data_IF_694559809850
#
_entry.id   IF_694559809850
#
_cell.length_a   1.000
_cell.length_b   1.000
_cell.length_c   1.000
_cell.angle_alpha   90.00
_cell.angle_beta   90.00
_cell.angle_gamma   90.00
#
_symmetry.space_group_name_H-M   'P 1'
#
loop_
_entity.id
_entity.type
_entity.pdbx_description
1 polymer ?
#
# COMPACT_ATOMS: atom_id res chain seq x y z
N UNK A 1 11.62 -3.07 10.59
CA UNK A 1 11.76 -1.84 9.26
C UNK A 1 10.98 -0.99 8.78
N UNK A 2 9.85 -1.62 9.35
CA UNK A 2 8.42 -0.44 8.91
C UNK A 2 8.75 0.88 9.36
N UNK A 3 8.65 2.01 8.00
CA UNK A 3 8.91 2.90 8.40
C UNK A 3 10.68 3.99 8.04
N UNK A 4 11.42 2.89 7.93
CA UNK A 4 12.39 3.21 7.43
C UNK A 4 13.12 2.90 6.26
N UNK A 5 14.41 3.47 5.59
CA UNK A 5 15.10 2.59 3.97
C UNK A 5 15.16 1.78 4.05
N UNK A 6 15.92 0.99 5.15
CA UNK A 6 16.06 -0.76 5.86
C UNK A 6 14.99 -1.76 4.85
N UNK A 7 14.04 -1.43 4.93
CA UNK A 7 12.72 -2.27 4.10
C UNK A 7 13.30 -2.52 2.95
N UNK A 8 13.29 -1.46 1.94
CA UNK A 8 13.94 -1.36 0.63
C UNK A 8 15.13 -2.17 0.16
N UNK A 9 16.12 -2.17 1.15
CA UNK A 9 17.59 -2.33 0.98
C UNK A 9 17.48 -4.19 1.22
N UNK A 10 16.54 -4.60 1.89
CA UNK A 10 15.87 -5.65 2.21
C UNK A 10 15.13 -6.53 0.61
N UNK A 11 14.17 -6.01 -0.19
CA UNK A 11 14.33 -5.94 -1.36
C UNK A 11 14.87 -5.84 -2.58
N UNK A 12 15.86 -5.11 -2.63
CA UNK A 12 16.81 -4.77 -3.18
C UNK A 12 17.89 -5.95 -3.34
N UNK A 13 18.02 -6.72 -2.05
CA UNK A 13 19.30 -7.76 -2.09
C UNK A 13 18.36 -9.14 -2.24
N UNK A 14 17.15 -8.92 -2.41
CA UNK A 14 16.71 -10.13 -2.91
C UNK A 14 16.78 -10.33 -4.63
N UNK A 15 16.60 -9.07 -4.96
CA UNK A 15 16.84 -8.96 -6.19
C UNK A 15 18.02 -9.14 -7.23
N UNK A 16 18.92 -8.30 -6.14
CA UNK A 16 20.75 -8.57 -6.46
C UNK A 16 20.90 -9.93 -6.19
N UNK A 17 20.43 -10.78 -4.90
CA UNK A 17 21.08 -12.16 -5.13
C UNK A 17 20.13 -13.37 -6.61
N UNK A 18 18.99 -12.62 -6.74
CA UNK A 18 18.48 -13.82 -7.97
C UNK A 18 19.31 -13.59 -9.47
N UNK A 19 19.28 -12.21 -9.31
CA UNK A 19 19.68 -12.21 -10.82
C UNK A 19 21.80 -12.41 -10.45
N UNK A 20 22.08 -12.20 -9.06
CA UNK A 20 24.05 -12.63 -8.83
C UNK A 20 23.35 -14.48 -9.74
N UNK A 21 22.45 -15.21 -8.56
CA UNK A 21 22.80 -16.39 -8.79
C UNK A 21 22.36 -16.91 -10.17
N UNK A 22 21.56 -16.32 -11.55
CA UNK A 22 21.31 -16.70 -12.97
C UNK A 22 22.66 -16.38 -13.43
N UNK A 23 23.14 -14.95 -12.94
CA UNK A 23 24.77 -14.93 -13.66
C UNK A 23 25.47 -15.96 -13.30
N UNK A 24 25.73 -16.58 -12.56
CA UNK A 24 26.66 -17.85 -11.90
C UNK A 24 26.05 -19.03 -12.52
N UNK A 25 24.84 -19.34 -12.54
CA UNK A 25 24.27 -20.44 -13.45
C UNK A 25 24.34 -20.07 -14.76
N UNK A 26 24.44 -19.13 -15.55
CA UNK A 26 24.92 -18.89 -17.01
C UNK A 26 26.59 -19.32 -17.11
N UNK A 27 27.45 -19.81 -16.21
CA UNK A 27 28.48 -19.46 -16.54
C UNK A 27 28.77 -21.34 -15.68
N UNK A 28 27.82 -22.08 -15.86
CA UNK A 28 27.79 -23.41 -14.97
C UNK A 28 28.59 -23.65 -13.89
N UNK A 29 28.06 -22.78 -12.81
CA UNK A 29 28.11 -22.55 -11.48
C UNK A 29 27.05 -23.64 -10.99
N UNK A 30 27.19 -24.70 -11.03
CA UNK A 30 26.16 -26.15 -10.19
C UNK A 30 25.59 -25.40 -8.77
N UNK A 31 24.39 -25.43 -8.73
CA UNK A 31 23.61 -25.86 -7.82
C UNK A 31 22.58 -26.98 -6.89
N UNK A 32 22.64 -27.12 -6.23
CA UNK A 32 21.86 -28.28 -5.47
C UNK A 32 20.74 -28.91 -6.41
N UNK A 33 20.17 -30.56 -6.63
CA UNK A 33 19.50 -30.71 -7.45
C UNK A 33 17.73 -30.30 -7.46
N UNK A 34 18.05 -30.19 -5.79
CA UNK A 34 16.25 -30.04 -5.02
C UNK A 34 16.32 -28.29 -4.52
N UNK A 35 16.53 -27.64 -4.84
CA UNK A 35 16.60 -26.44 -4.13
C UNK A 35 15.38 -25.75 -3.25
N UNK A 36 14.12 -26.42 -3.56
CA UNK A 36 13.26 -25.59 -3.23
C UNK A 36 12.45 -27.46 -2.51
N UNK A 37 11.79 -28.34 -2.54
CA UNK A 37 11.33 -29.83 -2.14
C UNK A 37 12.55 -30.88 -1.58
N UNK A 38 13.56 -30.27 -1.62
CA UNK A 38 14.87 -31.33 -0.79
C UNK A 38 14.33 -31.18 0.54
N UNK A 39 14.94 -32.33 1.48
CA UNK A 39 14.95 -32.30 2.95
C UNK A 39 15.94 -30.52 3.48
N UNK A 40 16.74 -29.81 3.03
CA UNK A 40 17.80 -29.40 3.14
C UNK A 40 16.74 -28.15 2.54
N UNK A 41 15.95 -28.26 1.38
CA UNK A 41 15.83 -27.15 0.75
C UNK A 41 14.97 -26.03 1.06
N UNK A 42 14.43 -24.80 0.47
CA UNK A 42 13.86 -23.67 1.23
C UNK A 42 12.63 -24.07 1.64
N UNK A 43 11.51 -24.47 1.46
CA UNK A 43 10.35 -24.96 2.04
C UNK A 43 10.42 -25.56 3.36
N UNK A 44 11.14 -26.21 3.24
CA UNK A 44 11.66 -27.33 4.60
C UNK A 44 12.77 -26.32 5.81
N UNK A 45 13.24 -25.54 5.02
CA UNK A 45 13.82 -24.53 6.37
C UNK A 45 12.76 -23.27 6.76
N UNK A 46 11.63 -23.12 5.78
CA UNK A 46 10.36 -21.96 6.35
C UNK A 46 9.49 -22.89 7.29
N UNK A 47 9.25 -24.44 7.12
CA UNK A 47 8.28 -25.03 8.16
C UNK A 47 8.46 -26.18 8.40
N UNK A 48 8.11 -26.89 9.10
CA UNK A 48 8.24 -28.15 10.10
C UNK A 48 7.52 -29.30 8.90
N UNK A 49 6.32 -28.57 8.26
CA UNK A 49 5.76 -29.62 7.94
C UNK A 49 4.97 -29.17 6.08
N UNK A 50 5.92 -28.52 5.20
CA UNK A 50 5.19 -27.50 4.41
C UNK A 50 4.49 -28.74 3.29
N UNK A 51 3.11 -28.00 2.94
CA UNK A 51 2.26 -28.87 1.82
C UNK A 51 2.96 -28.63 0.61
N UNK A 52 3.46 -29.46 -0.01
CA UNK A 52 4.42 -29.14 -1.35
C UNK A 52 3.42 -29.26 -2.59
N UNK A 53 2.18 -29.66 -2.19
CA UNK A 53 1.09 -30.30 -3.36
C UNK A 53 0.76 -28.14 -3.88
N UNK A 54 0.73 -27.66 -2.83
CA UNK A 54 0.10 -25.89 -3.29
C UNK A 54 1.31 -25.26 -4.38
N UNK A 55 2.20 -25.87 -4.36
CA UNK A 55 3.42 -25.61 -5.53
C UNK A 55 2.93 -25.64 -6.79
N UNK A 56 2.11 -26.95 -7.11
CA UNK A 56 1.77 -27.14 -8.47
C UNK A 56 -0.18 -27.05 -8.69
N UNK A 57 -0.74 -26.87 -7.24
CA UNK A 57 -1.96 -27.23 -7.58
C UNK A 57 -2.81 -26.05 -8.57
N UNK A 58 -3.95 -26.23 -9.15
CA UNK A 58 -4.33 -24.92 -10.11
C UNK A 58 -3.10 -24.34 -11.31
N UNK A 59 -2.17 -24.94 -11.17
CA UNK A 59 -0.75 -24.52 -12.43
C UNK A 59 -1.33 -24.36 -13.56
N UNK A 60 -1.67 -23.49 -14.43
CA UNK A 60 -2.12 -22.89 -15.43
C UNK A 60 -3.50 -22.61 -15.64
N UNK A 61 -4.66 -22.87 -14.36
CA UNK A 61 -5.68 -22.80 -14.19
C UNK A 61 -6.20 -21.56 -13.16
N UNK A 62 -5.32 -21.69 -12.28
CA UNK A 62 -5.55 -20.39 -11.23
C UNK A 62 -4.29 -19.65 -11.53
N UNK A 63 -4.85 -18.38 -11.44
CA UNK A 63 -3.70 -17.04 -11.48
C UNK A 63 -4.01 -16.45 -10.19
N UNK A 64 -3.03 -16.56 -8.93
CA UNK A 64 -2.77 -15.78 -7.96
C UNK A 64 -3.10 -14.11 -8.04
N UNK A 65 -2.21 -13.72 -9.48
CA UNK A 65 -2.38 -12.16 -9.88
C UNK A 65 -3.65 -11.61 -9.60
N UNK A 66 -4.72 -12.16 -9.92
CA UNK A 66 -6.17 -12.14 -10.42
C UNK A 66 -6.59 -11.89 -9.00
N UNK A 67 -6.22 -12.03 -7.77
CA UNK A 67 -6.60 -11.82 -6.22
C UNK A 67 -5.80 -10.55 -5.78
N UNK A 68 -4.80 -9.93 -7.14
CA UNK A 68 -3.83 -8.73 -6.13
C UNK A 68 -4.81 -7.40 -5.64
N UNK A 69 -4.40 -6.86 -5.22
CA UNK A 69 -5.02 -5.82 -4.17
C UNK A 69 -4.11 -4.66 -4.58
N UNK A 70 -4.69 -3.56 -5.30
CA UNK A 70 -3.74 -2.72 -5.55
C UNK A 70 -4.25 -1.58 -4.49
N UNK A 71 -3.01 -0.63 -4.29
CA UNK A 71 -3.05 0.61 -3.42
C UNK A 71 -3.31 1.68 -3.70
N UNK A 72 -4.67 2.50 -3.44
CA UNK A 72 -5.29 3.74 -3.78
C UNK A 72 -4.35 4.92 -2.69
N UNK A 73 -4.19 4.44 -1.82
CA UNK A 73 -2.76 5.48 -1.06
C UNK A 73 -1.55 4.80 -1.04
N UNK A 74 -0.30 5.82 -0.75
CA UNK A 74 0.95 5.29 -0.21
C UNK A 74 1.28 5.12 1.06
N UNK A 75 0.72 4.27 1.67
CA UNK A 75 0.77 4.17 2.57
C UNK A 75 0.27 2.76 3.19
N UNK A 76 0.41 2.21 4.76
CA UNK A 76 0.23 1.15 4.83
C UNK A 76 -1.09 0.53 4.37
N UNK A 77 -1.53 -1.10 3.91
CA UNK A 77 -2.79 -1.07 3.39
C UNK A 77 -3.80 -0.93 4.54
N UNK A 78 -3.21 -1.72 6.11
CA UNK A 78 -4.36 -1.86 6.69
C UNK A 78 -4.79 -0.10 7.27
N UNK A 79 -4.70 0.88 6.87
CA UNK A 79 -5.17 2.84 6.62
C UNK A 79 -5.89 2.57 5.58
N UNK A 80 -6.28 1.83 4.76
CA UNK A 80 -6.67 1.87 3.63
C UNK A 80 -8.27 2.24 3.90
N UNK A 81 -8.63 1.49 4.34
CA UNK A 81 -10.46 1.77 4.74
C UNK A 81 -10.58 2.54 5.92
N UNK A 82 -10.04 3.18 6.96
CA UNK A 82 -10.03 4.27 7.29
C UNK A 82 -9.95 5.60 6.67
N UNK A 83 -9.34 5.32 5.48
CA UNK A 83 -9.30 6.53 4.75
C UNK A 83 -10.24 6.56 4.08
N UNK A 84 -10.78 5.45 3.38
CA UNK A 84 -11.82 5.86 2.65
C UNK A 84 -12.91 6.30 3.35
N UNK A 85 -13.12 5.99 4.61
CA UNK A 85 -14.38 6.33 5.58
C UNK A 85 -13.80 7.80 5.75
N UNK A 86 -12.85 8.47 6.16
CA UNK A 86 -12.57 9.83 6.70
C UNK A 86 -12.71 10.55 4.72
N UNK A 87 -11.82 10.08 4.03
CA UNK A 87 -12.40 10.84 2.51
C UNK A 87 -13.79 11.07 2.39
N UNK A 88 -14.49 10.14 2.66
CA UNK A 88 -15.83 10.37 2.40
C UNK A 88 -16.20 10.86 3.42
N UNK A 89 -16.24 11.00 3.86
CA UNK A 89 -16.90 11.98 5.39
C UNK A 89 -16.46 13.26 5.12
N UNK A 90 -14.94 13.59 4.32
CA UNK A 90 -14.80 15.18 5.02
C UNK A 90 -15.10 15.59 3.45
N UNK A 91 -15.68 15.00 2.31
CA UNK A 91 -16.24 15.49 0.99
C UNK A 91 -17.48 15.96 1.39
N UNK A 92 -18.15 15.41 2.12
CA UNK A 92 -20.00 15.67 2.66
C UNK A 92 -19.69 16.80 3.33
N UNK A 93 -18.64 16.87 4.42
CA UNK A 93 -18.69 17.86 5.35
C UNK A 93 -17.39 18.61 5.07
N UNK A 94 -17.20 19.00 4.07
CA UNK A 94 -15.94 20.10 3.96
C UNK A 94 -15.28 21.10 4.67
N UNK A 95 -16.53 21.95 5.55
CA UNK A 95 -16.55 22.80 6.77
C UNK A 95 -16.25 22.44 7.75
N UNK A 96 -16.85 21.01 8.38
CA UNK A 96 -16.89 20.55 9.78
C UNK A 96 -15.40 21.02 10.24
N UNK A 97 -15.51 21.62 11.62
CA UNK A 97 -14.01 21.39 12.68
C UNK A 97 -14.35 19.95 13.42
N UNK A 98 -12.89 19.35 13.08
CA UNK A 98 -13.17 17.85 14.32
C UNK A 98 -12.72 18.12 15.80
N UNK A 99 -13.10 17.77 16.68
CA UNK A 99 -12.67 17.62 17.94
C UNK A 99 -11.80 16.06 18.77
N UNK A 100 -12.58 15.12 17.78
CA UNK A 100 -11.91 13.87 18.47
C UNK A 100 -12.51 12.87 17.06
N UNK A 101 -11.24 12.18 17.08
CA UNK A 101 -11.06 10.85 15.62
C UNK A 101 -11.08 9.42 16.16
N UNK A 102 -11.69 8.14 17.00
CA UNK A 102 -11.90 7.05 16.84
C UNK A 102 -11.61 6.14 15.87
N UNK A 103 -10.37 5.49 15.70
CA UNK A 103 -10.09 4.77 14.56
C UNK A 103 -10.18 2.99 15.22
N UNK A 104 -10.94 2.55 14.67
CA UNK A 104 -11.31 0.58 15.21
C UNK A 104 -11.20 -0.05 13.79
N UNK A 105 -10.05 -1.18 14.47
CA UNK A 105 -9.48 -1.76 13.33
C UNK A 105 -8.63 -3.02 13.63
N UNK A 106 -8.42 -4.04 12.30
CA UNK A 106 -8.00 -5.16 12.94
C UNK A 106 -6.54 -4.91 13.83
N UNK A 107 -6.07 -6.02 15.05
CA UNK A 107 -5.01 -5.94 15.92
C UNK A 107 -3.87 -5.66 14.86
N UNK A 108 -3.55 -5.91 13.46
CA UNK A 108 -2.36 -5.57 12.97
C UNK A 108 -2.28 -4.33 12.24
N UNK A 109 -3.52 -3.22 12.66
CA UNK A 109 -3.35 -2.04 12.56
C UNK A 109 -2.63 -0.72 13.68
N UNK A 110 -3.45 -1.56 14.76
CA UNK A 110 -2.44 -1.16 16.03
C UNK A 110 -0.97 -1.36 15.79
N UNK A 111 -0.62 -2.67 15.64
CA UNK A 111 0.90 -3.07 16.13
C UNK A 111 1.79 -2.46 14.83
N UNK A 112 0.95 -2.34 13.68
CA UNK A 112 2.05 -1.87 12.47
C UNK A 112 1.74 -0.65 12.32
N UNK A 113 0.43 0.29 12.70
CA UNK A 113 0.37 2.15 11.93
C UNK A 113 0.05 2.47 13.23
N UNK A 114 -0.08 2.18 14.46
CA UNK A 114 -0.49 3.22 15.49
C UNK A 114 0.75 3.76 16.28
N UNK A 115 1.03 4.60 15.06
CA UNK A 115 2.43 5.90 15.46
C UNK A 115 2.11 7.22 15.45
N UNK A 116 1.17 7.71 16.97
CA UNK A 116 0.99 9.46 16.30
C UNK A 116 3.07 10.28 16.78
N UNK A 117 3.98 9.22 17.08
CA UNK A 117 5.06 10.18 16.71
C UNK A 117 5.85 10.06 16.12
N UNK A 118 5.83 10.56 15.16
CA UNK A 118 6.71 10.55 13.57
C UNK A 118 7.18 11.87 13.02
N UNK A 119 8.14 12.09 12.67
CA UNK A 119 9.36 13.39 11.91
C UNK A 119 9.31 13.28 10.72
N UNK A 120 8.83 12.66 9.62
CA UNK A 120 9.54 11.84 9.03
C UNK A 120 8.27 11.57 7.98
N UNK A 121 7.87 12.07 6.51
CA UNK A 121 7.24 11.48 5.58
C UNK A 121 6.78 10.58 5.49
N UNK A 122 8.69 9.19 5.34
CA UNK A 122 8.71 8.08 5.35
C UNK A 122 7.96 6.92 6.85
N UNK A 123 8.04 7.62 7.56
CA UNK A 123 7.25 7.28 9.06
C UNK A 123 5.57 7.63 9.17
N UNK A 124 5.55 8.66 8.33
CA UNK A 124 3.78 8.98 8.25
C UNK A 124 3.07 7.96 6.95
N UNK A 125 3.92 7.05 6.25
CA UNK A 125 3.31 6.18 5.64
C UNK A 125 3.12 4.75 6.25
N UNK A 126 3.14 5.10 7.76
CA UNK A 126 3.07 3.35 8.41
C UNK A 126 1.95 4.37 9.58
N UNK A 127 1.38 5.74 9.86
CA UNK A 127 1.06 6.17 10.93
C UNK A 127 -0.54 6.74 10.71
N UNK A 128 -1.41 6.01 11.13
CA UNK A 128 -3.20 5.79 11.04
C UNK A 128 -3.43 7.38 11.19
N UNK A 129 -2.82 7.98 12.25
CA UNK A 129 -2.89 9.55 13.26
C UNK A 129 -2.89 10.57 11.89
N UNK A 130 -1.20 10.28 10.91
CA UNK A 130 -1.02 11.03 10.23
C UNK A 130 -2.03 10.97 9.15
N UNK A 131 -2.23 9.80 8.59
CA UNK A 131 -3.05 9.44 7.38
C UNK A 131 -4.54 9.97 7.38
N UNK A 132 -5.28 10.46 8.27
CA UNK A 132 -6.23 10.91 8.77
C UNK A 132 -6.29 12.10 9.02
N UNK A 133 -5.20 12.36 10.38
CA UNK A 133 -4.55 14.26 10.16
C UNK A 133 -5.24 14.73 8.79
N UNK A 134 -3.92 14.07 7.49
CA UNK A 134 -3.62 14.93 6.37
C UNK A 134 -4.88 15.09 5.51
N UNK A 135 -5.64 13.80 5.49
CA UNK A 135 -7.22 13.50 4.39
C UNK A 135 -8.12 14.64 5.51
N UNK A 136 -7.98 14.79 6.81
CA UNK A 136 -9.09 15.88 7.11
C UNK A 136 -8.60 17.37 6.84
N UNK A 137 -7.57 17.68 6.94
CA UNK A 137 -6.88 19.00 6.60
C UNK A 137 -7.18 19.09 4.91
N UNK A 138 -6.40 18.37 4.11
CA UNK A 138 -6.43 18.71 2.82
C UNK A 138 -7.63 18.29 1.81
N UNK A 139 -8.72 16.75 2.47
CA UNK A 139 -9.72 16.19 1.21
C UNK A 139 -8.87 15.03 0.65
N UNK A 140 -7.76 14.78 0.65
CA UNK A 140 -6.90 14.07 -0.13
C UNK A 140 -5.94 13.49 0.67
N UNK A 141 -5.25 12.00 0.13
CA UNK A 141 -4.46 11.05 0.77
C UNK A 141 -3.24 10.44 -0.59
N UNK A 142 -3.28 11.45 -1.28
CA UNK A 142 -2.22 11.14 -2.61
C UNK A 142 -0.39 11.15 -1.60
N UNK A 143 0.57 11.39 -2.76
CA UNK A 143 1.86 11.57 -2.26
C UNK A 143 2.18 12.86 -1.29
N UNK A 144 1.48 13.56 -2.04
CA UNK A 144 2.07 14.88 -1.16
C UNK A 144 1.33 14.85 0.34
N UNK A 145 0.62 14.42 0.84
CA UNK A 145 -0.14 14.32 2.00
C UNK A 145 1.08 12.95 3.07
N UNK A 146 2.02 12.75 2.37
CA UNK A 146 3.24 11.94 3.14
C UNK A 146 4.50 12.08 3.07
N UNK A 147 4.99 13.60 2.50
CA UNK A 147 6.06 14.11 2.78
C UNK A 147 6.53 14.69 3.85
N UNK A 148 7.67 15.44 4.09
CA UNK A 148 8.13 16.03 5.55
C UNK A 148 7.67 16.82 5.61
N UNK A 149 7.36 17.83 4.76
CA UNK A 149 6.12 19.02 4.81
C UNK A 149 4.99 19.24 5.46
N UNK A 150 4.40 18.32 5.26
CA UNK A 150 3.02 17.98 5.48
C UNK A 150 3.18 17.29 6.81
N UNK A 151 4.10 16.58 7.31
CA UNK A 151 4.54 16.34 8.78
C UNK A 151 4.32 16.99 9.73
N UNK A 152 4.90 18.41 9.12
CA UNK A 152 5.53 19.23 10.12
C UNK A 152 4.55 20.53 10.57
N UNK A 153 3.60 19.99 9.34
CA UNK A 153 2.58 21.42 9.35
C UNK A 153 1.61 21.80 10.67
N UNK A 154 1.33 22.10 11.25
CA UNK A 154 1.33 22.51 12.63
C UNK A 154 -0.36 22.29 12.93
N UNK A 155 -1.02 22.28 11.49
CA UNK A 155 -2.38 22.13 11.61
C UNK A 155 -2.39 20.82 11.49
N UNK A 156 -2.11 19.87 10.67
CA UNK A 156 -1.54 18.39 10.74
C UNK A 156 -1.18 17.82 11.96
N UNK A 157 -0.71 18.53 12.61
CA UNK A 157 -0.19 17.78 13.94
C UNK A 157 -1.15 17.63 15.02
N UNK A 158 -1.95 19.26 15.22
CA UNK A 158 -2.91 19.50 15.66
C UNK A 158 -3.96 18.63 15.67
N UNK A 159 -4.35 17.85 14.19
CA UNK A 159 -5.60 16.80 14.25
C UNK A 159 -4.78 15.51 14.49
N UNK A 160 -4.02 15.39 14.34
CA UNK A 160 -2.85 14.27 14.76
C UNK A 160 -3.29 13.90 16.44
N UNK A 161 -2.96 15.03 16.82
CA UNK A 161 -3.23 14.59 18.34
C UNK A 161 -4.11 14.29 18.51
N UNK A 162 -5.03 14.09 17.88
CA UNK A 162 -7.35 14.29 18.39
C UNK A 162 -7.57 12.51 17.91
N UNK A 163 -6.49 12.15 17.04
CA UNK A 163 -7.01 10.40 16.79
C UNK A 163 -6.59 9.89 17.29
N UNK A 164 -7.36 8.77 18.00
CA UNK A 164 -7.06 7.81 18.78
C UNK A 164 -7.57 6.19 17.68
N UNK A 165 -6.38 5.03 18.41
CA UNK A 165 -7.00 3.85 17.31
C UNK A 165 -6.72 3.03 18.30
N UNK A 166 -7.62 1.86 18.40
CA UNK A 166 -8.61 0.58 18.95
C UNK A 166 -8.73 -0.34 18.07
N UNK A 167 -7.41 -1.53 18.70
CA UNK A 167 -8.02 -3.10 18.31
C UNK A 167 -9.02 -3.84 18.42
N UNK A 168 -9.76 -4.29 17.61
CA UNK A 168 -10.84 -5.71 17.33
C UNK A 168 -10.57 -6.71 16.06
N UNK A 169 -10.43 -7.55 17.08
CA UNK A 169 -9.96 -8.99 16.65
C UNK A 169 -11.21 -9.47 15.60
N UNK A 170 -12.37 -8.78 15.66
CA UNK A 170 -13.74 -9.30 14.91
C UNK A 170 -13.54 -8.19 13.43
N UNK A 171 -12.74 -7.51 13.55
CA UNK A 171 -12.67 -6.56 12.39
C UNK A 171 -11.58 -7.82 11.52
N UNK A 172 -11.45 -7.56 10.24
CA UNK A 172 -10.79 -8.09 9.02
C UNK A 172 -10.18 -6.86 8.63
N UNK A 173 -8.62 -7.35 8.19
CA UNK A 173 -7.54 -6.34 8.14
C UNK A 173 -7.84 -5.44 6.75
N UNK A 174 -8.86 -5.71 5.54
CA UNK A 174 -9.50 -4.84 4.87
C UNK A 174 -10.55 -3.69 5.24
N UNK A 175 -11.15 -3.91 6.65
CA UNK A 175 -12.03 -3.39 7.28
C UNK A 175 -11.36 -2.38 7.93
N UNK A 176 -12.54 -1.22 8.72
CA UNK A 176 -12.45 0.20 9.41
C UNK A 176 -13.63 0.16 9.66
N UNK A 177 -13.91 1.01 10.98
CA UNK A 177 -14.87 1.64 11.79
C UNK A 177 -14.14 2.63 12.12
N UNK A 178 -14.78 4.32 11.64
CA UNK A 178 -14.24 6.05 12.67
C UNK A 178 -15.23 6.11 12.50
N UNK A 179 -15.09 6.38 14.44
CA UNK A 179 -16.46 7.69 14.63
C UNK A 179 -15.70 9.25 14.92
N UNK A 180 -16.00 9.71 14.13
CA UNK A 180 -15.68 11.20 13.84
C UNK A 180 -16.52 12.42 14.98
N UNK A 181 -15.83 12.93 15.66
CA UNK A 181 -17.09 13.95 16.61
C UNK A 181 -16.65 15.58 16.11
N UNK A 182 -17.51 15.97 16.12
CA UNK A 182 -17.27 17.79 15.58
C UNK A 182 -17.61 18.64 16.34
N UNK A 183 -16.72 19.74 16.44
CA UNK A 183 -17.24 20.87 17.22
C UNK A 183 -18.70 21.22 18.14
N UNK A 184 -19.30 20.88 17.33
CA UNK A 184 -20.89 21.16 17.92
C UNK A 184 -21.29 19.75 18.36
N UNK A 185 -20.21 18.97 18.69
CA UNK A 185 -20.87 17.77 19.67
C UNK A 185 -21.53 16.56 19.01
N UNK A 186 -21.53 16.34 17.12
CA UNK A 186 -21.74 15.70 16.67
C UNK A 186 -20.91 14.03 16.95
N UNK A 187 -21.28 13.29 16.64
CA UNK A 187 -20.68 11.78 16.34
C UNK A 187 -21.15 10.91 15.06
N UNK A 188 -20.36 11.27 14.07
CA UNK A 188 -20.19 10.39 12.59
C UNK A 188 -19.77 9.24 13.04
N UNK A 189 -20.33 7.98 12.40
CA UNK A 189 -19.98 6.75 12.54
C UNK A 189 -19.52 6.07 11.49
N UNK A 190 -18.52 5.74 10.81
CA UNK A 190 -18.40 4.97 9.18
C UNK A 190 -17.97 4.08 9.70
N UNK A 191 -18.44 3.13 8.56
CA UNK A 191 -17.75 1.63 8.50
C UNK A 191 -17.34 1.91 7.28
N UNK A 192 -16.12 1.11 7.13
CA UNK A 192 -15.74 0.57 5.44
C UNK A 192 -15.48 -0.68 5.95
N UNK A 193 -15.83 -2.00 4.88
CA UNK A 193 -16.15 -3.62 5.01
C UNK A 193 -14.74 -4.05 4.05
N UNK A 194 -14.46 -3.38 3.41
CA UNK A 194 -13.51 -3.71 2.19
C UNK A 194 -13.00 -1.96 1.58
N UNK A 195 -11.63 -2.16 2.23
CA UNK A 195 -10.81 -1.44 1.74
C UNK A 195 -10.79 -0.82 -0.29
N UNK A 196 -10.96 0.19 -0.67
CA UNK A 196 -10.91 0.20 -2.22
C UNK A 196 -9.41 -0.38 -2.56
N UNK A 197 -9.51 -0.91 -4.13
CA UNK A 197 -8.54 -1.33 -4.21
C UNK A 197 -8.22 -2.85 -3.74
N UNK A 198 -9.30 -3.57 -2.81
CA UNK A 198 -9.25 -4.97 -2.56
C UNK A 198 -9.90 -5.62 -3.54
N UNK A 199 -10.19 -7.14 -3.49
CA UNK A 199 -11.05 -7.93 -4.43
C UNK A 199 -12.62 -7.52 -4.13
N UNK A 200 -12.97 -7.13 -2.61
CA UNK A 200 -13.95 -7.23 -3.20
C UNK A 200 -14.59 -5.70 -3.23
N UNK A 201 -13.53 -4.93 -3.48
CA UNK A 201 -14.25 -2.89 -3.50
C UNK A 201 -12.74 -2.79 -4.85
N UNK A 202 -12.64 -3.15 -5.83
CA UNK A 202 -11.54 -3.24 -6.90
C UNK A 202 -11.33 -1.77 -7.18
N UNK A 203 -10.72 -0.59 -7.48
CA UNK A 203 -10.10 -0.12 -8.30
C UNK A 203 -10.59 0.31 -9.80
N UNK A 204 -11.16 1.39 -10.30
CA UNK A 204 -11.44 1.05 -11.55
C UNK A 204 -10.12 1.22 -12.70
N UNK A 205 -10.49 1.29 -14.01
CA UNK A 205 -9.06 1.31 -14.83
C UNK A 205 -8.97 3.06 -14.76
N UNK A 206 -10.15 4.12 -14.56
CA UNK A 206 -9.46 5.26 -14.29
C UNK A 206 -8.93 5.75 -13.46
N UNK A 207 -9.31 5.08 -12.11
CA UNK A 207 -8.54 4.70 -10.86
C UNK A 207 -7.13 4.58 -10.98
N UNK A 208 -6.22 3.35 -11.85
CA UNK A 208 -5.08 3.08 -12.14
C UNK A 208 -4.34 4.09 -12.77
N UNK A 209 -5.26 4.67 -13.97
CA UNK A 209 -4.62 5.20 -14.57
C UNK A 209 -4.27 6.76 -14.00
N UNK A 210 -5.43 7.28 -13.11
CA UNK A 210 -4.96 8.47 -12.03
C UNK A 210 -4.14 8.20 -11.65
N UNK A 211 -3.79 7.30 -10.95
CA UNK A 211 -2.92 6.93 -9.61
C UNK A 211 -1.48 6.87 -10.72
N UNK A 212 -0.97 6.57 -11.81
CA UNK A 212 0.18 6.42 -12.51
C UNK A 212 0.25 8.08 -12.72
N UNK A 213 -0.54 8.65 -13.34
CA UNK A 213 -0.52 10.67 -14.00
C UNK A 213 0.01 10.96 -12.83
N UNK A 214 -0.39 10.70 -11.17
CA UNK A 214 -0.03 11.22 -10.13
C UNK A 214 1.38 10.92 -9.75
N UNK A 215 1.50 9.89 -10.29
CA UNK A 215 3.18 9.48 -9.66
C UNK A 215 3.90 9.68 -10.78
N UNK A 216 3.87 9.62 -11.92
CA UNK A 216 4.43 10.12 -13.06
C UNK A 216 4.83 11.82 -13.21
N UNK A 217 3.46 12.68 -12.47
CA UNK A 217 3.67 14.21 -12.19
C UNK A 217 4.73 14.45 -10.95
N UNK A 218 4.72 13.91 -10.12
CA UNK A 218 5.57 13.62 -8.80
C UNK A 218 6.81 13.36 -9.68
N UNK A 219 7.42 12.79 -10.35
CA UNK A 219 8.49 12.23 -11.06
C UNK A 219 8.90 13.52 -11.99
N UNK A 220 8.11 13.60 -13.17
CA UNK A 220 8.56 14.86 -13.75
C UNK A 220 7.24 15.00 -14.31
N UNK A 221 6.92 16.64 -14.25
CA UNK A 221 5.25 16.92 -14.14
C UNK A 221 4.92 16.98 -15.86
N UNK A 222 5.99 16.91 -16.69
CA UNK A 222 6.15 17.63 -18.25
C UNK A 222 6.28 16.54 -18.83
N UNK A 223 6.21 15.23 -18.00
CA UNK A 223 6.74 14.21 -19.08
C UNK A 223 5.36 13.71 -19.57
N UNK A 224 5.14 13.18 -20.94
CA UNK A 224 3.79 13.10 -21.41
C UNK A 224 3.57 11.11 -21.24
N UNK A 225 2.78 11.08 -19.98
CA UNK A 225 2.49 9.42 -19.70
C UNK A 225 1.26 9.38 -20.33
N UNK A 226 0.58 9.36 -21.41
CA UNK A 226 -0.27 9.13 -22.48
C UNK A 226 -0.16 7.48 -23.39
N UNK A 227 1.38 7.98 -24.05
CA UNK A 227 1.39 6.57 -25.01
C UNK A 227 2.17 5.46 -23.74
N UNK A 228 2.77 5.45 -22.69
CA UNK A 228 2.94 4.97 -21.86
C UNK A 228 1.54 3.78 -21.13
N UNK A 229 0.19 4.70 -20.74
CA UNK A 229 -0.84 4.11 -20.62
C UNK A 229 -1.27 3.38 -21.42
N UNK A 230 -1.39 3.86 -22.85
CA UNK A 230 -1.93 3.30 -23.80
C UNK A 230 -1.06 1.87 -24.59
N UNK A 231 0.39 1.66 -24.07
CA UNK A 231 1.21 0.82 -24.35
C UNK A 231 0.95 -0.41 -23.20
N UNK A 232 0.54 0.08 -22.11
CA UNK A 232 0.51 -0.78 -20.75
C UNK A 232 -1.26 -1.50 -21.21
N UNK A 233 -2.04 -0.78 -21.48
CA UNK A 233 -3.19 -1.63 -21.76
C UNK A 233 -3.23 -2.48 -22.79
N UNK A 234 -1.94 -2.31 -24.31
CA UNK A 234 -1.73 -3.62 -25.24
C UNK A 234 -0.74 -4.08 -24.79
N UNK A 235 -0.55 -4.36 -23.50
CA UNK A 235 0.69 -5.57 -23.58
C UNK A 235 1.26 -6.53 -23.95
N UNK A 236 -0.37 -7.15 -24.09
CA UNK A 236 -0.09 -8.72 -24.62
C UNK A 236 -0.33 -8.31 -25.81
N UNK A 237 -0.34 -7.65 -27.17
CA UNK A 237 -0.41 -7.13 -28.06
C UNK A 237 1.52 -6.92 -28.58
N UNK A 238 2.55 -6.68 -27.70
CA UNK A 238 3.58 -6.20 -27.73
C UNK A 238 4.37 -7.27 -27.91
N UNK A 239 5.34 -7.24 -29.67
CA UNK A 239 6.60 -8.18 -29.70
C UNK A 239 7.68 -7.86 -28.71
N UNK A 240 7.60 -6.87 -28.05
CA UNK A 240 8.51 -6.10 -27.35
C UNK A 240 8.64 -5.71 -26.02
N UNK A 241 8.44 -6.21 -24.79
CA UNK A 241 8.12 -5.64 -23.76
C UNK A 241 9.14 -4.47 -22.82
N UNK A 242 10.60 -4.48 -23.78
CA UNK A 242 11.74 -3.77 -23.42
C UNK A 242 11.31 -1.97 -24.16
N UNK A 243 10.12 -1.74 -25.15
CA UNK A 243 9.69 -0.51 -25.06
C UNK A 243 9.21 -0.03 -23.97
N UNK A 244 8.15 -1.05 -23.30
CA UNK A 244 7.28 -0.28 -21.84
C UNK A 244 8.63 0.27 -21.16
N UNK A 245 9.42 -0.16 -20.48
CA UNK A 245 11.07 0.00 -19.54
C UNK A 245 11.52 1.48 -20.91
N UNK A 246 11.96 1.49 -21.79
CA UNK A 246 12.47 2.68 -22.47
C UNK A 246 11.30 4.19 -22.18
N UNK A 247 9.91 4.00 -21.91
CA UNK A 247 9.20 5.11 -21.87
C UNK A 247 9.12 5.88 -20.45
N UNK A 248 9.59 4.55 -19.21
CA UNK A 248 10.05 5.09 -18.29
C UNK A 248 11.35 5.83 -17.38
N UNK A 249 12.00 5.75 -18.63
CA UNK A 249 13.56 6.41 -18.45
C UNK A 249 13.48 8.33 -18.88
N UNK A 250 14.02 9.00 -18.40
CA UNK A 250 13.90 10.13 -18.31
C UNK A 250 14.26 10.27 -19.87
#
# INVERSE_FOLDING_TARGET
>A
CLGTPAKSVGVGNAARNGLWSALLAARDFAGPAEPLNGVQGYYHALGEAPDLSQLTRGLGETWEIMKTSYKPYPCGFVVHPVLDCVLNWRRDHPAAVVEKVIVTGNPLMVARADRPDISTGRESQVSVQHAVAAALLTGKAGLEQFTDACVQDPRVQALRRKVSVVGDASIVTTAAAVAITTADGVEHKLTQTAARGSDANPMSDRDLEDKLREAAAGWNPHHDIRPLIEAIWRVDESEDVSRLAAMTVP
#
